data_IF_826839100316
#
_entry.id   IF_826839100316
#
_cell.length_a   1.000
_cell.length_b   1.000
_cell.length_c   1.000
_cell.angle_alpha   90.00
_cell.angle_beta   90.00
_cell.angle_gamma   90.00
#
_symmetry.space_group_name_H-M   'P 1'
#
loop_
_entity.id
_entity.type
_entity.pdbx_description
1 polymer ?
#
# COMPACT_ATOMS: atom_id res chain seq x y z
N UNK A 1 -25.16 -7.31 14.67
CA UNK A 1 -23.70 -8.10 14.57
C UNK A 1 -23.85 -7.86 12.47
N UNK A 2 -23.00 -6.97 11.79
CA UNK A 2 -23.62 -7.12 10.17
C UNK A 2 -21.83 -8.37 9.52
N UNK A 3 -22.24 -8.93 8.88
CA UNK A 3 -21.32 -10.00 8.45
C UNK A 3 -20.45 -9.70 7.64
N UNK A 4 -18.70 -9.84 7.55
CA UNK A 4 -17.64 -9.08 6.56
C UNK A 4 -18.29 -9.29 5.32
N UNK A 5 -19.29 -9.49 4.90
CA UNK A 5 -19.41 -10.39 3.12
C UNK A 5 -19.53 -8.75 2.40
N UNK A 6 -19.89 -8.26 2.51
CA UNK A 6 -20.51 -6.87 1.46
C UNK A 6 -19.23 -6.34 1.34
N UNK A 7 -18.14 -6.29 1.16
CA UNK A 7 -17.07 -5.59 0.84
C UNK A 7 -16.40 -6.26 -1.13
N UNK A 8 -16.47 -7.06 -0.99
CA UNK A 8 -16.16 -7.85 -2.29
C UNK A 8 -16.32 -6.87 -3.50
N UNK A 9 -17.59 -6.50 -4.05
CA UNK A 9 -18.28 -5.68 -5.27
C UNK A 9 -17.29 -4.71 -5.20
N UNK A 10 -17.10 -3.83 -4.45
CA UNK A 10 -16.04 -2.55 -4.41
C UNK A 10 -14.42 -2.45 -4.32
N UNK A 11 -14.11 -3.79 -3.58
CA UNK A 11 -12.52 -3.97 -3.98
C UNK A 11 -12.28 -4.59 -5.29
N UNK A 12 -12.91 -5.41 -5.76
CA UNK A 12 -12.52 -5.93 -6.80
C UNK A 12 -12.64 -5.40 -8.28
N UNK A 13 -13.62 -4.28 -8.76
CA UNK A 13 -13.37 -3.33 -9.46
C UNK A 13 -12.51 -2.27 -9.36
N UNK A 14 -12.10 -1.87 -8.42
CA UNK A 14 -11.10 -0.56 -7.93
C UNK A 14 -9.61 -1.24 -7.86
N UNK A 15 -9.81 -2.87 -7.96
CA UNK A 15 -8.51 -3.33 -8.19
C UNK A 15 -8.03 -3.57 -9.18
N UNK A 16 -9.28 -4.13 -10.34
CA UNK A 16 -9.09 -3.89 -11.48
C UNK A 16 -8.74 -2.33 -12.16
N UNK A 17 -9.19 -1.58 -12.04
CA UNK A 17 -8.66 -0.34 -12.26
C UNK A 17 -7.09 0.19 -11.93
N UNK A 18 -6.97 0.13 -10.40
CA UNK A 18 -5.48 -0.23 -10.36
C UNK A 18 -4.32 -0.80 -11.00
N UNK A 19 -5.03 -2.13 -11.64
CA UNK A 19 -4.29 -3.28 -12.49
C UNK A 19 -4.33 -2.96 -13.85
N UNK A 20 -5.61 -2.33 -14.12
CA UNK A 20 -4.95 -1.59 -15.62
C UNK A 20 -4.44 -0.13 -15.51
N UNK A 21 -3.59 0.18 -14.60
CA UNK A 21 -3.07 1.69 -14.83
C UNK A 21 -4.18 2.54 -14.69
N UNK A 22 -5.53 2.82 -14.46
CA UNK A 22 -6.67 3.84 -14.29
C UNK A 22 -5.72 5.00 -13.06
N UNK A 23 -5.47 6.30 -14.06
CA UNK A 23 -4.84 7.36 -13.20
C UNK A 23 -6.11 8.10 -12.59
N UNK A 24 -7.42 7.45 -12.45
CA UNK A 24 -8.30 8.13 -11.29
C UNK A 24 -8.51 7.65 -10.22
N UNK A 25 -8.38 5.72 -10.37
CA UNK A 25 -8.11 4.88 -9.30
C UNK A 25 -6.78 4.94 -8.49
N UNK A 26 -5.70 5.07 -8.85
CA UNK A 26 -4.26 5.40 -8.44
C UNK A 26 -4.51 6.88 -7.48
N UNK A 27 -4.64 7.78 -8.52
CA UNK A 27 -4.60 8.99 -7.70
C UNK A 27 -5.51 9.06 -6.09
N UNK A 28 -7.51 8.00 -6.48
CA UNK A 28 -7.68 7.60 -5.04
C UNK A 28 -6.85 6.88 -4.29
N UNK A 29 -6.27 5.96 -4.42
CA UNK A 29 -5.52 5.20 -3.82
C UNK A 29 -4.40 6.38 -2.99
N UNK A 30 -3.37 6.87 -4.11
CA UNK A 30 -2.67 7.45 -3.51
C UNK A 30 -2.84 8.65 -2.21
N UNK A 31 -4.42 8.89 -2.60
CA UNK A 31 -4.63 9.79 -1.54
C UNK A 31 -5.29 9.33 -0.29
N UNK A 32 -5.98 8.24 -0.41
CA UNK A 32 -6.39 6.92 0.57
C UNK A 32 -5.13 6.63 1.38
N UNK A 33 -3.91 6.11 0.90
CA UNK A 33 -3.10 5.89 1.75
C UNK A 33 -1.95 6.18 2.08
N UNK A 34 -1.48 7.98 1.44
CA UNK A 34 -0.60 8.47 1.80
C UNK A 34 -0.40 8.89 3.50
N UNK A 35 -1.16 9.31 3.84
CA UNK A 35 -1.46 9.92 4.78
C UNK A 35 -1.37 8.95 5.94
N UNK A 36 -1.65 7.51 5.92
CA UNK A 36 -1.70 6.24 6.68
C UNK A 36 -0.28 6.03 6.83
N UNK A 37 0.17 5.54 5.47
CA UNK A 37 1.17 5.11 5.51
C UNK A 37 2.41 6.29 5.84
N UNK A 38 2.23 7.34 5.87
CA UNK A 38 3.67 8.28 6.43
C UNK A 38 2.91 8.20 7.99
N UNK A 39 1.99 8.09 8.68
CA UNK A 39 1.91 7.85 10.09
C UNK A 39 2.57 6.73 10.58
N UNK A 40 1.99 5.67 9.62
CA UNK A 40 2.38 4.34 10.30
C UNK A 40 4.05 4.38 10.14
N UNK A 41 5.09 4.93 8.93
CA UNK A 41 6.07 5.27 9.10
C UNK A 41 7.15 6.29 10.30
N UNK A 42 6.22 6.90 10.46
CA UNK A 42 6.51 7.95 11.35
C UNK A 42 6.94 7.26 13.16
N UNK A 43 6.48 6.28 13.04
CA UNK A 43 6.93 5.55 14.39
C UNK A 43 8.53 4.81 14.44
N UNK A 44 8.71 4.61 13.06
CA UNK A 44 9.77 3.40 12.39
C UNK A 44 10.54 3.50 12.01
N UNK A 45 11.01 4.78 11.16
CA UNK A 45 11.71 5.46 10.60
C UNK A 45 12.28 6.71 11.49
N UNK A 46 13.60 7.44 11.33
CA UNK A 46 14.34 8.62 12.42
C UNK A 46 13.83 9.73 11.54
N UNK A 47 14.04 9.47 10.24
CA UNK A 47 14.34 11.11 9.66
C UNK A 47 13.00 11.13 8.38
N UNK A 48 12.62 12.56 8.26
CA UNK A 48 11.43 12.60 7.39
C UNK A 48 11.91 12.82 5.55
N UNK A 49 13.46 12.57 5.47
CA UNK A 49 13.69 11.81 4.80
C UNK A 49 13.65 10.48 4.27
N UNK A 50 13.86 9.73 5.31
CA UNK A 50 13.68 8.44 5.10
C UNK A 50 12.40 8.18 5.02
N UNK A 51 11.24 9.03 5.55
CA UNK A 51 9.97 8.21 5.61
C UNK A 51 9.53 8.69 4.19
N UNK A 52 9.97 9.56 4.00
CA UNK A 52 9.38 10.50 2.11
C UNK A 52 10.31 8.82 1.27
N UNK A 53 11.68 8.89 1.40
CA UNK A 53 11.70 7.42 0.48
C UNK A 53 11.32 6.38 0.38
N UNK A 54 10.96 5.84 1.90
CA UNK A 54 10.53 4.63 2.06
C UNK A 54 8.90 4.90 1.44
N UNK A 55 7.70 5.79 1.80
CA UNK A 55 6.86 5.83 0.96
C UNK A 55 6.89 5.29 0.17
N UNK A 56 7.30 6.07 -0.92
CA UNK A 56 8.06 6.09 -2.65
C UNK A 56 8.35 4.77 -2.84
N UNK A 57 9.39 4.12 -1.94
CA UNK A 57 9.59 2.92 -2.65
C UNK A 57 8.30 1.71 -2.41
N UNK A 58 7.29 2.17 -1.31
CA UNK A 58 6.06 1.69 -1.24
C UNK A 58 5.24 1.49 -2.37
N UNK A 59 4.86 2.75 -2.69
CA UNK A 59 3.87 3.11 -3.52
C UNK A 59 4.40 1.94 -5.25
N UNK A 60 5.69 2.30 -5.40
CA UNK A 60 6.40 1.26 -6.48
C UNK A 60 6.27 0.06 -6.36
N UNK A 61 6.58 -0.15 -5.18
CA UNK A 61 6.16 -1.53 -4.78
C UNK A 61 4.80 -1.85 -4.77
N UNK A 62 4.01 -1.25 -4.44
CA UNK A 62 2.45 -1.79 -4.76
C UNK A 62 2.35 -1.83 -5.77
N UNK A 63 2.69 -1.01 -6.90
CA UNK A 63 2.20 -0.59 -8.62
C UNK A 63 3.04 -2.08 -9.25
N UNK A 64 4.23 -2.95 -8.69
CA UNK A 64 4.68 -3.46 -9.37
C UNK A 64 3.60 -4.78 -9.05
N UNK A 65 3.03 -4.71 -7.59
CA UNK A 65 2.78 -6.34 -7.16
C UNK A 65 0.97 -6.58 -7.28
N UNK A 66 0.53 -5.15 -7.31
CA UNK A 66 -0.78 -5.11 -7.88
C UNK A 66 -1.39 -5.44 -8.59
N UNK A 67 -0.15 -6.14 -10.44
CA UNK A 67 -0.14 -6.56 -11.31
C UNK A 67 -0.80 -8.00 -11.28
N UNK A 68 -0.40 -8.50 -10.01
CA UNK A 68 -0.35 -10.18 -9.57
C UNK A 68 -1.13 -10.71 -8.40
N UNK A 69 -1.97 -9.14 -7.82
CA UNK A 69 -2.64 -9.51 -6.56
C UNK A 69 -4.17 -10.21 -7.05
N UNK A 70 -4.35 -11.16 -6.65
CA UNK A 70 -5.20 -12.38 -6.39
C UNK A 70 -6.29 -12.01 -5.76
N UNK A 71 -6.06 -11.11 -4.79
CA UNK A 71 -7.25 -11.12 -3.84
C UNK A 71 -7.69 -11.98 -2.80
N UNK A 72 -6.79 -12.56 -2.37
CA UNK A 72 -6.71 -13.81 -1.57
C UNK A 72 -6.73 -13.11 0.12
N UNK A 73 -6.15 -11.66 0.47
CA UNK A 73 -6.21 -10.96 0.89
C UNK A 73 -6.66 -9.47 0.89
N UNK A 74 -7.27 -9.06 1.61
CA UNK A 74 -7.77 -7.53 1.94
C UNK A 74 -6.89 -6.29 1.05
N UNK A 75 -7.10 -5.64 0.64
CA UNK A 75 -5.66 -4.35 -0.34
C UNK A 75 -5.41 -3.87 0.92
N UNK A 76 -6.17 -3.74 1.96
CA UNK A 76 -5.04 -2.76 3.21
C UNK A 76 -3.79 -4.09 3.84
N UNK A 77 -4.49 -4.98 3.66
CA UNK A 77 -3.47 -6.27 4.80
C UNK A 77 -2.06 -6.19 3.21
N UNK A 78 -2.32 -6.05 1.90
CA UNK A 78 -1.51 -6.57 0.65
C UNK A 78 -0.20 -4.84 0.93
N UNK A 79 -1.24 -3.23 1.24
CA UNK A 79 -0.46 -2.70 1.20
C UNK A 79 0.34 -2.68 2.48
N UNK A 80 -0.08 -2.84 3.63
CA UNK A 80 1.03 -3.32 4.65
C UNK A 80 1.57 -4.24 4.62
N UNK A 81 1.29 -5.31 4.03
CA UNK A 81 2.45 -6.20 3.96
C UNK A 81 4.11 -5.61 3.12
N UNK A 82 3.50 -4.98 2.00
CA UNK A 82 4.68 -4.37 1.41
C UNK A 82 5.47 -3.69 2.18
N UNK A 83 4.58 -2.42 2.77
CA UNK A 83 5.07 -1.33 3.99
C UNK A 83 6.07 -2.05 4.44
N UNK A 84 5.49 -3.18 5.18
CA UNK A 84 6.57 -3.72 6.58
C UNK A 84 7.63 -4.09 5.67
N UNK A 85 7.75 -5.17 4.61
CA UNK A 85 8.80 -5.15 4.03
C UNK A 85 10.10 -4.18 3.79
N UNK A 86 9.34 -3.14 3.28
CA UNK A 86 10.01 -1.78 2.76
C UNK A 86 10.54 -1.33 4.07
N UNK A 87 10.24 -0.96 5.29
CA UNK A 87 10.53 -0.80 6.25
C UNK A 87 11.99 -1.71 7.34
N UNK A 88 11.50 -2.86 6.92
CA UNK A 88 12.73 -4.00 7.33
C UNK A 88 13.96 -3.96 6.13
N UNK A 89 13.71 -3.57 5.21
CA UNK A 89 14.56 -3.52 3.92
C UNK A 89 15.68 -2.19 4.38
N UNK A 90 15.01 -1.51 4.86
CA UNK A 90 15.49 0.09 4.75
C UNK A 90 16.48 -0.11 6.55
N UNK A 91 16.02 -0.85 6.94
CA UNK A 91 16.91 -1.11 8.41
C UNK A 91 18.20 -2.10 7.56
N UNK A 92 17.74 -2.98 7.30
CA UNK A 92 19.04 -4.16 6.82
C UNK A 92 20.14 -3.45 5.97
N UNK A 93 19.83 -2.32 5.34
CA UNK A 93 21.17 -1.84 4.75
C UNK A 93 21.85 -0.66 5.37
N UNK A 94 21.23 -0.88 6.94
CA UNK A 94 21.86 0.35 7.70
C UNK A 94 23.17 -0.51 8.53
N UNK A 95 22.68 -2.38 8.73
CA UNK A 95 23.72 -2.76 9.38
C UNK A 95 24.91 -3.13 8.24
#
# INVERSE_FOLDING_TARGET
MATKHEVLSENSAFVAALQAGDPEAWEKFANHYSAKLRQYLLYRLPTAESIDDVLNEIFIGIARAIRQFANDVTLSTFVYSIAHRKVADYWRRQT
#
